data_IF_662881550740
#
_entry.id   IF_662881550740
#
_cell.length_a   1.000
_cell.length_b   1.000
_cell.length_c   1.000
_cell.angle_alpha   90.00
_cell.angle_beta   90.00
_cell.angle_gamma   90.00
#
_symmetry.space_group_name_H-M   'P 1'
#
loop_
_entity.id
_entity.type
_entity.pdbx_description
1 polymer ?
#
# COMPACT_ATOMS: atom_id res chain seq x y z
N UNK A 1 -51.19 17.47 23.50
CA UNK A 1 -51.70 17.72 22.72
C UNK A 1 -50.43 18.76 21.82
N UNK A 2 -49.91 18.27 20.07
CA UNK A 2 -50.66 17.56 19.56
C UNK A 2 -49.69 16.81 18.47
N UNK A 3 -50.17 15.79 17.90
CA UNK A 3 -49.56 15.08 17.66
C UNK A 3 -50.02 15.44 15.99
N UNK A 4 -48.56 15.10 15.04
CA UNK A 4 -49.01 15.48 13.80
C UNK A 4 -48.60 14.16 12.56
N UNK A 5 -49.85 13.69 12.30
CA UNK A 5 -49.91 11.80 11.35
C UNK A 5 -49.01 11.69 10.27
N UNK A 6 -48.84 10.57 10.14
CA UNK A 6 -48.43 10.01 8.73
C UNK A 6 -49.35 9.87 7.64
N UNK A 7 -49.32 10.40 6.63
CA UNK A 7 -50.29 9.60 5.83
C UNK A 7 -49.67 8.68 4.60
N UNK A 8 -50.05 7.59 4.33
CA UNK A 8 -50.32 5.96 4.19
C UNK A 8 -50.69 7.17 2.70
N UNK A 9 -50.27 6.30 1.27
CA UNK A 9 -50.92 6.31 0.26
C UNK A 9 -50.60 4.41 -0.11
N UNK A 10 -52.07 4.12 -0.42
CA UNK A 10 -51.70 2.44 -0.85
C UNK A 10 -52.63 2.68 -2.59
N UNK A 11 -52.13 2.07 -3.17
CA UNK A 11 -52.56 2.13 -4.28
C UNK A 11 -52.63 0.63 -5.61
N UNK A 12 -53.51 -0.49 -4.99
CA UNK A 12 -53.26 -1.61 -6.17
C UNK A 12 -54.06 -1.73 -7.45
N UNK A 13 -53.82 -2.25 -8.27
CA UNK A 13 -53.36 -3.74 -8.23
C UNK A 13 -53.59 -4.16 -9.84
N UNK A 14 -53.23 -5.30 -10.43
CA UNK A 14 -53.62 -6.03 -11.54
C UNK A 14 -53.21 -5.69 -12.90
N UNK A 15 -52.59 -6.43 -13.87
CA UNK A 15 -52.05 -8.07 -13.63
C UNK A 15 -52.71 -8.63 -15.04
N UNK A 16 -51.53 -8.71 -15.86
CA UNK A 16 -52.19 -9.82 -17.35
C UNK A 16 -51.13 -10.59 -17.95
N UNK A 17 -51.31 -11.87 -17.92
CA UNK A 17 -50.44 -13.38 -18.62
C UNK A 17 -50.50 -13.05 -19.89
N UNK A 18 -49.28 -13.66 -20.03
CA UNK A 18 -49.40 -14.46 -21.42
C UNK A 18 -48.03 -14.95 -22.08
N UNK A 19 -47.73 -16.33 -21.77
CA UNK A 19 -46.63 -16.95 -22.74
C UNK A 19 -47.93 -17.78 -23.90
N UNK A 20 -46.31 -18.33 -24.47
CA UNK A 20 -45.28 -18.85 -24.72
C UNK A 20 -45.04 -19.02 -26.36
N UNK A 21 -43.82 -19.58 -26.56
CA UNK A 21 -43.19 -20.85 -27.66
C UNK A 21 -42.65 -19.54 -28.58
N UNK A 22 -40.74 -19.68 -29.18
CA UNK A 22 -40.83 -20.08 -30.42
C UNK A 22 -39.09 -20.89 -29.98
N UNK A 23 -38.90 -22.09 -30.54
CA UNK A 23 -37.64 -22.90 -30.78
C UNK A 23 -36.54 -21.78 -31.21
N UNK A 24 -34.99 -22.18 -30.86
CA UNK A 24 -33.95 -22.83 -31.69
C UNK A 24 -32.71 -23.74 -30.74
N UNK A 25 -32.58 -24.40 -30.67
CA UNK A 25 -31.23 -24.88 -30.11
C UNK A 25 -30.50 -25.37 -31.05
N UNK A 26 -28.98 -25.27 -31.21
CA UNK A 26 -28.42 -25.77 -31.94
C UNK A 26 -26.68 -26.26 -30.80
N UNK A 27 -26.81 -27.12 -31.32
CA UNK A 27 -26.38 -28.43 -31.23
C UNK A 27 -26.01 -29.47 -31.82
N UNK A 28 -24.41 -29.44 -32.58
CA UNK A 28 -24.00 -30.33 -33.03
C UNK A 28 -22.03 -30.01 -33.45
N UNK A 29 -21.37 -30.43 -33.53
CA UNK A 29 -20.99 -32.08 -33.33
C UNK A 29 -19.54 -32.22 -32.07
N UNK A 30 -19.35 -33.60 -32.26
CA UNK A 30 -18.21 -34.39 -31.65
C UNK A 30 -17.90 -34.63 -32.66
N UNK A 31 -16.56 -34.89 -32.97
CA UNK A 31 -15.75 -36.17 -33.87
C UNK A 31 -14.67 -36.28 -33.28
N UNK A 32 -14.67 -37.69 -32.99
CA UNK A 32 -13.89 -38.61 -32.20
C UNK A 32 -12.95 -39.39 -32.91
N UNK A 33 -11.31 -39.40 -32.73
CA UNK A 33 -10.24 -40.08 -32.72
C UNK A 33 -10.74 -41.41 -33.79
N UNK A 34 -8.94 -41.27 -34.22
CA UNK A 34 -8.45 -42.85 -32.69
C UNK A 34 -6.83 -42.65 -32.88
N UNK A 35 -6.28 -43.40 -32.19
CA UNK A 35 -5.08 -43.61 -31.56
C UNK A 35 -4.56 -44.73 -31.88
N UNK A 36 -3.21 -44.28 -32.20
CA UNK A 36 -2.20 -45.51 -32.34
C UNK A 36 -1.05 -45.88 -31.40
N UNK A 37 -0.42 -46.79 -31.10
CA UNK A 37 0.30 -47.05 -30.03
C UNK A 37 2.35 -47.43 -30.22
N UNK A 38 2.95 -47.03 -29.43
CA UNK A 38 4.69 -47.03 -29.10
C UNK A 38 4.95 -48.58 -29.57
N UNK A 39 6.28 -48.63 -29.76
CA UNK A 39 6.55 -49.06 -28.69
C UNK A 39 8.46 -48.31 -28.79
N UNK A 40 9.20 -49.01 -27.61
CA UNK A 40 10.66 -48.28 -27.45
C UNK A 40 12.09 -48.66 -27.75
N UNK A 41 13.11 -47.57 -28.02
CA UNK A 41 14.39 -47.97 -28.10
C UNK A 41 15.26 -47.14 -27.55
N UNK A 42 16.18 -47.28 -26.52
CA UNK A 42 16.77 -46.81 -25.73
C UNK A 42 18.25 -46.80 -26.83
N UNK A 43 18.91 -45.65 -27.02
CA UNK A 43 20.61 -45.59 -26.36
C UNK A 43 21.34 -44.53 -27.16
N UNK A 44 22.03 -43.67 -26.20
CA UNK A 44 23.12 -42.98 -26.20
C UNK A 44 23.05 -42.05 -27.83
N UNK A 45 24.14 -40.61 -26.92
CA UNK A 45 24.57 -39.62 -27.94
C UNK A 45 24.43 -38.34 -27.90
N UNK A 46 25.27 -37.52 -27.33
CA UNK A 46 25.78 -36.02 -27.10
C UNK A 46 24.49 -35.07 -26.81
N UNK A 47 25.09 -34.37 -25.71
CA UNK A 47 25.33 -33.17 -25.21
C UNK A 47 25.26 -31.91 -26.42
N UNK A 48 23.82 -31.48 -26.22
CA UNK A 48 24.41 -29.61 -26.37
C UNK A 48 22.92 -29.12 -25.10
N UNK A 49 23.53 -28.50 -24.33
CA UNK A 49 22.96 -27.77 -23.55
C UNK A 49 23.80 -26.45 -23.98
N UNK A 50 22.24 -25.87 -24.44
CA UNK A 50 22.35 -24.23 -24.41
C UNK A 50 21.69 -23.17 -24.13
N UNK A 51 22.57 -23.49 -22.61
CA UNK A 51 22.48 -21.96 -21.48
C UNK A 51 22.25 -21.08 -21.98
N UNK A 52 21.33 -20.13 -21.96
CA UNK A 52 21.56 -18.83 -22.36
C UNK A 52 21.57 -18.51 -20.91
N UNK A 53 22.62 -17.59 -20.55
CA UNK A 53 23.11 -17.08 -19.98
C UNK A 53 22.53 -15.57 -19.95
N UNK A 54 21.79 -15.03 -18.70
CA UNK A 54 21.40 -13.69 -18.43
C UNK A 54 22.42 -12.98 -18.42
N UNK A 55 22.65 -11.64 -18.82
CA UNK A 55 23.83 -11.03 -18.75
C UNK A 55 23.82 -10.40 -17.25
N UNK A 56 25.70 -10.62 -16.86
CA UNK A 56 26.05 -10.28 -15.05
C UNK A 56 25.75 -8.69 -15.58
N UNK A 57 26.47 -8.37 -16.64
CA UNK A 57 26.38 -6.69 -16.64
C UNK A 57 25.67 -5.98 -16.87
N UNK A 58 24.38 -6.35 -16.72
CA UNK A 58 23.48 -5.37 -16.61
C UNK A 58 23.05 -5.54 -15.22
N UNK A 59 23.37 -6.14 -14.39
CA UNK A 59 22.95 -5.83 -12.84
C UNK A 59 24.36 -5.57 -12.50
N UNK A 60 25.43 -5.35 -12.64
CA UNK A 60 26.57 -5.05 -12.11
C UNK A 60 26.38 -3.03 -12.49
N UNK A 61 25.60 -2.98 -13.89
CA UNK A 61 25.53 -1.35 -14.14
C UNK A 61 24.57 -0.49 -12.84
N UNK A 62 23.54 -1.37 -13.34
CA UNK A 62 22.58 -1.21 -11.89
C UNK A 62 22.53 -1.18 -11.07
N UNK A 63 23.50 -1.61 -10.48
CA UNK A 63 24.13 -1.94 -8.70
C UNK A 63 25.34 -0.44 -8.64
N UNK A 64 25.88 -0.50 -9.36
CA UNK A 64 26.69 0.91 -9.48
C UNK A 64 25.76 1.95 -9.73
N UNK A 65 24.97 2.09 -10.53
CA UNK A 65 24.34 3.68 -10.79
C UNK A 65 23.45 3.65 -9.94
N UNK A 66 23.23 2.64 -8.71
CA UNK A 66 21.84 2.44 -7.53
C UNK A 66 23.56 3.18 -6.38
N UNK A 67 24.29 2.80 -6.19
CA UNK A 67 25.39 2.77 -5.18
C UNK A 67 25.83 5.01 -5.64
N UNK A 68 25.54 4.97 -6.74
CA UNK A 68 25.95 6.24 -7.12
C UNK A 68 25.29 7.22 -6.66
N UNK A 69 23.71 6.95 -6.85
CA UNK A 69 22.86 8.00 -7.00
C UNK A 69 22.54 8.21 -4.92
N UNK A 70 22.65 7.11 -4.19
CA UNK A 70 22.66 7.14 -2.67
C UNK A 70 23.98 8.50 -1.97
N UNK A 71 24.92 8.26 -2.69
CA UNK A 71 26.37 8.96 -2.48
C UNK A 71 25.44 10.86 -2.83
N UNK A 72 24.36 10.79 -3.64
CA UNK A 72 24.22 12.34 -4.05
C UNK A 72 22.50 13.36 -2.72
N UNK A 73 22.01 12.23 -2.40
CA UNK A 73 21.35 12.42 -1.43
C UNK A 73 21.46 12.99 -0.29
N UNK A 74 21.67 14.41 0.20
CA UNK A 74 22.28 14.67 1.06
C UNK A 74 21.03 15.13 2.39
N UNK A 75 21.44 14.50 3.94
CA UNK A 75 20.52 15.08 4.86
C UNK A 75 20.55 16.70 5.04
N UNK A 76 19.31 17.28 5.04
CA UNK A 76 19.36 18.92 4.84
C UNK A 76 18.76 19.36 3.50
N UNK A 77 18.71 18.21 2.88
CA UNK A 77 17.95 18.69 1.13
C UNK A 77 16.29 18.76 1.41
N UNK A 78 15.71 19.66 0.96
CA UNK A 78 14.13 19.93 0.60
C UNK A 78 13.94 18.99 -0.37
N UNK A 79 12.58 18.19 0.15
CA UNK A 79 11.89 16.67 -0.87
C UNK A 79 11.99 17.48 -2.70
N UNK A 80 11.69 18.42 -2.87
CA UNK A 80 12.45 18.84 -4.20
C UNK A 80 14.35 18.52 -4.78
N UNK A 81 14.78 18.98 -4.02
CA UNK A 81 16.09 18.50 -3.95
C UNK A 81 16.50 17.14 -4.48
N UNK A 82 16.40 16.88 -3.23
CA UNK A 82 16.44 15.51 -3.35
C UNK A 82 15.49 14.73 -4.53
N UNK A 83 14.55 14.66 -4.62
CA UNK A 83 13.55 14.02 -5.96
C UNK A 83 14.60 14.27 -7.23
N UNK A 84 14.50 15.19 -7.17
CA UNK A 84 15.47 15.51 -8.45
C UNK A 84 17.32 15.07 -8.65
N UNK A 85 18.07 14.51 -7.03
CA UNK A 85 18.54 13.49 -7.11
C UNK A 85 18.43 12.40 -7.33
N UNK A 86 17.67 11.90 -6.75
CA UNK A 86 17.45 9.95 -6.49
C UNK A 86 16.28 9.75 -8.00
N UNK A 87 15.93 10.55 -8.74
CA UNK A 87 15.35 10.01 -9.87
C UNK A 87 14.87 11.08 -11.06
N UNK A 88 15.42 10.37 -12.40
CA UNK A 88 15.64 11.66 -13.47
C UNK A 88 13.79 11.30 -14.35
N UNK A 89 12.72 10.86 -13.51
CA UNK A 89 11.54 11.04 -13.63
C UNK A 89 10.86 12.27 -13.29
N UNK A 90 11.00 13.41 -14.28
CA UNK A 90 10.05 14.42 -13.73
C UNK A 90 8.66 14.34 -13.44
N UNK A 91 7.72 13.53 -14.05
CA UNK A 91 6.58 13.04 -13.96
C UNK A 91 6.31 12.54 -12.48
N UNK A 92 7.12 11.39 -12.16
CA UNK A 92 7.02 11.21 -10.78
C UNK A 92 7.85 12.19 -9.75
N UNK A 93 8.47 13.08 -9.78
CA UNK A 93 9.01 14.08 -9.26
C UNK A 93 7.32 15.02 -8.89
N UNK A 94 6.64 15.46 -9.75
CA UNK A 94 5.79 16.29 -9.63
C UNK A 94 4.50 15.34 -8.92
N UNK A 95 4.53 13.94 -9.30
CA UNK A 95 3.62 13.50 -8.48
C UNK A 95 3.59 12.96 -7.04
N UNK A 96 5.11 12.86 -6.44
CA UNK A 96 5.34 12.64 -5.22
C UNK A 96 4.87 14.26 -4.36
N UNK A 97 5.56 15.22 -5.38
CA UNK A 97 5.53 17.11 -5.05
C UNK A 97 3.99 16.97 -4.19
N UNK A 98 2.93 16.40 -5.04
CA UNK A 98 1.67 17.21 -5.12
C UNK A 98 1.33 16.67 -3.76
N UNK A 99 1.37 15.21 -3.76
CA UNK A 99 0.88 13.95 -2.43
C UNK A 99 1.97 15.04 -1.23
N UNK A 100 2.83 15.51 -1.36
CA UNK A 100 3.27 16.08 -0.10
C UNK A 100 2.58 17.10 0.15
N UNK A 101 1.87 18.09 -0.65
CA UNK A 101 0.89 19.08 -0.34
C UNK A 101 -0.23 18.47 0.04
N UNK A 102 -0.75 17.51 -0.28
CA UNK A 102 -1.98 16.87 0.45
C UNK A 102 -1.84 16.05 1.61
N UNK A 103 -0.59 15.89 1.97
CA UNK A 103 -0.26 15.30 3.21
C UNK A 103 0.11 16.75 4.07
N UNK A 104 0.49 17.47 3.90
CA UNK A 104 0.82 18.85 4.71
C UNK A 104 -0.59 19.29 5.21
N UNK A 105 -1.69 18.96 4.28
CA UNK A 105 -2.93 19.72 4.50
C UNK A 105 -3.87 19.25 5.67
N UNK A 106 -3.67 17.66 5.17
CA UNK A 106 -3.88 16.55 5.92
C UNK A 106 -3.87 16.79 7.20
N UNK A 107 -2.10 16.50 7.23
CA UNK A 107 -1.66 16.81 8.73
C UNK A 107 -2.28 18.21 9.67
N UNK A 108 -2.62 19.52 9.00
CA UNK A 108 -3.41 20.20 9.47
C UNK A 108 -4.38 19.98 10.06
N UNK A 109 -5.31 19.70 9.20
CA UNK A 109 -6.56 19.03 9.33
C UNK A 109 -7.35 18.20 10.53
N UNK A 110 -5.87 17.06 10.86
CA UNK A 110 -6.20 15.99 11.89
C UNK A 110 -5.77 16.77 13.02
N UNK A 111 -4.60 17.50 13.24
CA UNK A 111 -4.56 18.75 14.17
C UNK A 111 -5.38 19.43 14.81
N UNK A 112 -6.24 19.72 13.95
CA UNK A 112 -7.42 20.80 14.28
C UNK A 112 -8.64 20.63 14.25
N UNK A 113 -8.85 19.13 13.86
CA UNK A 113 -10.13 18.56 14.00
C UNK A 113 -10.95 18.62 15.26
N UNK A 114 -12.22 18.77 15.22
CA UNK A 114 -13.40 18.95 16.04
C UNK A 114 -13.54 17.31 16.32
N UNK A 115 -13.53 16.85 17.46
CA UNK A 115 -13.40 15.21 17.75
C UNK A 115 -14.76 15.33 19.16
N UNK A 116 -16.19 15.17 18.36
CA UNK A 116 -17.39 15.43 19.37
C UNK A 116 -18.38 14.24 18.46
N UNK A 117 -18.75 13.50 19.75
CA UNK A 117 -19.78 12.09 19.44
C UNK A 117 -18.75 11.17 18.50
N UNK A 118 -19.38 10.66 17.66
CA UNK A 118 -18.91 9.17 16.40
C UNK A 118 -18.05 9.57 15.54
N UNK A 119 -17.75 10.78 15.58
CA UNK A 119 -16.13 11.05 14.15
C UNK A 119 -15.28 12.06 14.89
N UNK A 120 -14.05 12.62 14.01
CA UNK A 120 -13.40 13.85 14.33
C UNK A 120 -13.41 14.19 12.45
N UNK A 121 -14.18 15.62 12.89
CA UNK A 121 -14.60 16.16 11.66
C UNK A 121 -13.70 17.94 11.51
N UNK A 122 -13.26 18.11 10.56
CA UNK A 122 -12.84 19.65 10.50
C UNK A 122 -13.44 20.36 8.80
N UNK A 123 -13.73 21.48 8.42
CA UNK A 123 -13.84 21.83 7.42
C UNK A 123 -13.03 22.03 6.01
N UNK A 124 -13.72 21.07 5.16
CA UNK A 124 -13.37 22.31 3.58
C UNK A 124 -14.07 22.79 2.58
N UNK A 125 -13.48 23.96 2.10
CA UNK A 125 -14.36 24.35 1.34
C UNK A 125 -15.57 25.13 2.83
N UNK A 126 -16.94 24.69 1.96
CA UNK A 126 -18.25 25.49 3.00
C UNK A 126 -18.76 24.14 3.79
N UNK A 127 -17.90 22.58 3.59
CA UNK A 127 -18.41 21.89 4.03
C UNK A 127 -17.83 20.98 5.35
N UNK A 128 -18.93 20.35 6.56
CA UNK A 128 -17.88 19.74 7.48
C UNK A 128 -17.87 18.51 7.09
N UNK A 129 -16.42 17.74 6.92
CA UNK A 129 -16.44 16.21 6.95
C UNK A 129 -15.79 16.01 7.71
N UNK A 130 -15.77 14.16 7.79
CA UNK A 130 -15.26 13.62 8.53
C UNK A 130 -13.44 13.27 8.32
N UNK A 131 -12.34 13.35 9.14
CA UNK A 131 -11.57 14.04 8.93
C UNK A 131 -10.88 12.24 7.94
N UNK A 132 -11.07 11.44 7.60
CA UNK A 132 -10.73 10.41 6.48
C UNK A 132 -11.26 10.63 5.24
N UNK A 133 -12.60 11.45 4.93
CA UNK A 133 -12.98 11.48 3.90
C UNK A 133 -12.43 12.46 2.96
N UNK A 134 -12.34 13.72 4.53
CA UNK A 134 -11.57 14.83 3.83
C UNK A 134 -10.20 14.63 3.27
N UNK A 135 -9.48 13.48 4.15
CA UNK A 135 -8.52 13.07 3.47
C UNK A 135 -8.44 12.57 2.28
N UNK A 136 -9.06 11.84 1.84
CA UNK A 136 -9.77 11.01 0.92
C UNK A 136 -9.87 11.71 -0.47
N UNK A 137 -10.60 12.92 -0.35
CA UNK A 137 -10.88 14.49 -1.30
C UNK A 137 -9.15 14.84 -1.58
N UNK A 138 -9.06 15.24 -0.27
CA UNK A 138 -7.19 15.71 -0.52
C UNK A 138 -6.42 15.21 -1.44
N UNK A 139 -6.26 13.93 -1.33
CA UNK A 139 -5.60 12.87 -2.21
C UNK A 139 -6.07 12.56 -3.89
N UNK A 140 -7.33 12.68 -3.67
CA UNK A 140 -7.86 12.53 -5.19
C UNK A 140 -7.79 13.97 -6.15
N UNK A 141 -7.73 15.55 -5.10
CA UNK A 141 -7.44 16.27 -5.79
C UNK A 141 -6.32 16.64 -6.34
N UNK A 142 -5.02 16.10 -5.36
CA UNK A 142 -3.62 16.17 -5.14
C UNK A 142 -3.10 15.58 -6.66
N UNK A 143 -3.86 14.11 -7.17
CA UNK A 143 -3.62 13.10 -8.02
C UNK A 143 -4.47 14.06 -9.29
N UNK A 144 -4.96 14.50 -9.34
CA UNK A 144 -5.98 14.98 -10.91
C UNK A 144 -4.74 16.09 -10.98
N UNK A 145 -4.40 17.31 -10.21
CA UNK A 145 -3.45 18.59 -10.33
C UNK A 145 -2.28 17.91 -10.55
N UNK A 146 -1.32 16.76 -10.66
CA UNK A 146 -0.32 15.90 -10.79
C UNK A 146 -1.18 16.11 -12.78
N UNK A 147 -1.43 15.80 -13.19
CA UNK A 147 -1.68 15.62 -14.23
C UNK A 147 -1.06 14.47 -14.95
N UNK A 148 -0.23 13.57 -14.00
CA UNK A 148 0.60 12.43 -14.67
C UNK A 148 -0.34 10.94 -13.98
N UNK A 149 -1.16 11.37 -12.79
CA UNK A 149 -1.72 9.76 -12.53
C UNK A 149 -3.11 9.63 -13.81
N UNK A 150 -3.18 8.54 -13.73
CA UNK A 150 -4.30 7.52 -15.09
C UNK A 150 -5.05 7.45 -13.71
N UNK A 151 -4.92 6.47 -13.10
CA UNK A 151 -6.42 5.84 -12.30
C UNK A 151 -5.65 5.92 -10.63
N UNK A 152 -6.73 6.30 -9.65
CA UNK A 152 -6.74 6.80 -8.54
C UNK A 152 -7.41 5.50 -7.80
N UNK A 153 -7.12 4.55 -6.75
CA UNK A 153 -7.77 3.69 -5.82
C UNK A 153 -7.95 3.95 -4.63
N UNK A 154 -8.83 4.34 -4.06
CA UNK A 154 -8.52 4.79 -2.47
C UNK A 154 -9.39 3.41 -1.84
N UNK A 155 -8.73 3.25 -0.33
CA UNK A 155 -9.50 2.16 0.35
C UNK A 155 -11.20 2.17 0.71
N UNK A 156 -11.51 4.01 0.88
CA UNK A 156 -12.88 3.83 0.73
C UNK A 156 -14.15 4.10 -0.12
N UNK A 157 -13.10 4.18 -1.46
CA UNK A 157 -13.49 4.00 -2.73
C UNK A 157 -12.86 2.83 -2.89
N UNK A 158 -12.75 1.76 -2.85
CA UNK A 158 -12.32 0.84 -3.76
C UNK A 158 -12.70 0.68 -5.20
N UNK A 159 -13.35 1.68 -6.22
CA UNK A 159 -13.36 1.32 -7.88
C UNK A 159 -12.57 2.63 -8.24
N UNK A 160 -11.90 2.13 -9.41
CA UNK A 160 -11.02 2.78 -10.49
C UNK A 160 -11.59 4.50 -10.13
N UNK A 161 -11.11 4.78 -10.16
CA UNK A 161 -11.00 6.45 -10.51
C UNK A 161 -10.45 7.36 -11.71
N UNK A 162 -10.79 7.62 -12.61
CA UNK A 162 -9.65 8.02 -13.70
C UNK A 162 -9.62 9.76 -13.31
N UNK A 163 -7.90 9.85 -13.04
CA UNK A 163 -7.58 11.09 -12.86
C UNK A 163 -6.85 11.97 -13.77
N UNK A 164 -7.18 11.59 -15.57
CA UNK A 164 -7.18 12.60 -16.47
C UNK A 164 -6.04 12.46 -16.96
N UNK A 165 -4.31 11.81 -16.49
CA UNK A 165 -3.25 11.69 -16.12
C UNK A 165 -3.00 10.67 -17.99
N UNK A 166 -1.55 10.49 -18.34
CA UNK A 166 -1.75 9.98 -19.55
C UNK A 166 -1.21 8.25 -19.23
N UNK A 167 -1.76 7.41 -20.12
CA UNK A 167 -0.96 6.47 -19.72
C UNK A 167 0.29 5.61 -19.89
N UNK A 168 0.95 6.37 -21.59
CA UNK A 168 2.08 6.42 -21.31
C UNK A 168 3.13 7.70 -20.68
N UNK A 169 4.00 7.00 -19.93
CA UNK A 169 4.74 7.99 -18.65
C UNK A 169 3.78 8.31 -17.66
N UNK A 170 3.01 8.06 -17.70
CA UNK A 170 1.89 8.11 -16.35
C UNK A 170 1.94 7.07 -15.46
N UNK A 171 1.12 7.21 -14.31
CA UNK A 171 0.76 6.65 -13.16
C UNK A 171 -0.20 5.91 -12.55
N UNK A 172 -0.63 4.90 -12.19
CA UNK A 172 -1.84 4.65 -11.39
C UNK A 172 -1.23 4.18 -9.90
N UNK A 173 -2.67 5.25 -8.82
CA UNK A 173 -1.98 5.43 -7.96
C UNK A 173 -2.87 4.24 -6.60
N UNK A 174 -2.74 3.72 -5.66
CA UNK A 174 -3.95 3.23 -4.72
C UNK A 174 -3.35 3.60 -3.23
N UNK A 175 -4.26 3.90 -2.60
CA UNK A 175 -3.99 5.17 -1.33
C UNK A 175 -5.12 4.47 -0.30
N UNK A 176 -4.31 3.96 1.37
CA UNK A 176 -5.48 3.98 2.39
C UNK A 176 -5.42 6.20 3.12
N UNK A 177 -5.88 6.42 2.47
CA UNK A 177 -6.23 8.22 2.86
C UNK A 177 -6.09 8.32 4.71
N UNK A 178 -6.45 7.70 5.53
CA UNK A 178 -6.17 8.24 6.48
C UNK A 178 -6.30 6.74 8.11
N UNK A 179 -5.26 5.86 7.79
CA UNK A 179 -4.97 4.51 8.38
C UNK A 179 -5.30 5.23 9.85
N UNK A 180 -6.04 4.31 10.95
CA UNK A 180 -6.09 4.75 12.05
C UNK A 180 -6.70 6.21 12.49
N UNK A 181 -7.88 6.29 11.48
CA UNK A 181 -8.85 7.50 11.41
C UNK A 181 -9.63 7.08 12.54
N UNK A 182 -10.09 5.84 13.38
CA UNK A 182 -11.16 5.82 14.34
C UNK A 182 -10.46 5.94 15.45
N UNK A 183 -9.58 6.43 15.78
CA UNK A 183 -8.35 6.79 17.03
C UNK A 183 -7.87 8.04 16.81
N UNK A 184 -8.42 9.29 16.13
CA UNK A 184 -7.63 10.32 16.42
C UNK A 184 -8.26 10.72 17.06
N UNK A 185 -9.17 11.00 17.97
CA UNK A 185 -9.85 11.17 18.94
C UNK A 185 -8.77 10.72 20.64
N UNK A 186 -8.39 9.60 20.13
CA UNK A 186 -7.10 9.28 21.53
C UNK A 186 -5.95 10.56 21.51
N UNK A 187 -6.20 10.74 20.31
CA UNK A 187 -4.88 11.41 20.19
C UNK A 187 -3.54 10.40 19.53
N UNK A 188 -3.57 9.25 19.20
CA UNK A 188 -2.40 8.72 19.15
C UNK A 188 -1.98 9.22 17.38
N UNK A 189 -1.32 8.59 17.16
CA UNK A 189 -0.12 8.87 15.60
C UNK A 189 -0.92 7.95 14.75
N UNK A 190 -1.94 8.85 13.71
CA UNK A 190 -2.39 8.11 12.28
C UNK A 190 -1.72 8.33 11.27
N UNK A 191 -1.95 8.33 9.76
CA UNK A 191 -1.04 8.20 8.98
C UNK A 191 -1.98 8.11 7.63
N UNK A 192 -1.47 8.20 6.24
CA UNK A 192 -1.61 8.02 5.27
C UNK A 192 -0.43 7.00 4.52
N UNK A 193 -1.05 6.09 3.39
CA UNK A 193 -0.49 5.27 2.37
C UNK A 193 -0.66 5.14 1.35
N UNK A 194 0.08 5.50 0.37
CA UNK A 194 0.50 4.61 -1.07
C UNK A 194 1.47 4.07 -1.60
N UNK A 195 0.84 3.75 -2.68
CA UNK A 195 1.55 3.22 -3.46
C UNK A 195 1.60 3.70 -5.28
N UNK A 196 2.80 3.95 -5.98
CA UNK A 196 3.23 4.28 -6.96
C UNK A 196 3.58 3.13 -8.29
N UNK A 197 2.55 2.91 -9.35
CA UNK A 197 2.72 1.91 -10.20
C UNK A 197 2.76 2.52 -11.41
N UNK A 198 3.28 2.46 -12.34
CA UNK A 198 3.54 2.81 -13.58
C UNK A 198 2.31 2.54 -15.03
N UNK A 199 2.08 3.24 -15.97
CA UNK A 199 0.89 2.95 -16.58
C UNK A 199 -0.60 3.10 -15.73
N UNK A 200 -1.48 2.30 -16.29
CA UNK A 200 -2.87 1.60 -16.31
C UNK A 200 -3.43 1.16 -15.34
N UNK A 201 -3.04 0.68 -14.42
CA UNK A 201 -3.08 -0.76 -13.79
C UNK A 201 -3.46 -1.42 -11.69
N UNK A 202 -3.71 -1.03 -11.54
CA UNK A 202 -4.00 -1.31 -9.90
C UNK A 202 -4.27 -2.78 -9.47
N UNK A 203 -4.94 -3.79 -10.98
CA UNK A 203 -5.07 -5.04 -10.75
C UNK A 203 -4.20 -5.82 -11.60
N UNK A 204 -3.80 -6.91 -10.93
CA UNK A 204 -2.62 -8.01 -12.03
C UNK A 204 -1.32 -7.23 -11.98
N UNK A 205 -1.10 -6.38 -11.42
CA UNK A 205 0.37 -5.64 -10.57
C UNK A 205 0.87 -6.20 -9.78
N UNK A 206 2.09 -6.46 -9.07
CA UNK A 206 2.63 -6.91 -7.69
C UNK A 206 3.13 -5.69 -7.21
N UNK A 207 3.23 -5.65 -5.63
CA UNK A 207 4.38 -4.91 -5.10
C UNK A 207 5.48 -4.78 -5.39
N UNK A 208 6.11 -5.58 -6.30
CA UNK A 208 7.41 -5.66 -6.69
C UNK A 208 7.20 -4.36 -8.14
N UNK A 209 6.72 -4.01 -8.99
CA UNK A 209 6.24 -3.47 -10.35
C UNK A 209 6.26 -2.12 -9.64
N UNK A 210 5.90 -1.80 -8.41
CA UNK A 210 5.75 0.09 -7.92
C UNK A 210 7.11 0.79 -7.99
N UNK A 211 6.90 1.76 -8.47
CA UNK A 211 8.02 2.76 -8.90
C UNK A 211 8.50 3.51 -7.65
N UNK A 212 7.17 4.23 -6.46
CA UNK A 212 7.44 4.57 -5.47
C UNK A 212 6.31 4.19 -4.71
N UNK A 213 6.55 4.29 -3.55
CA UNK A 213 5.88 4.03 -2.31
C UNK A 213 5.65 5.15 -1.09
N UNK A 214 5.14 5.20 -0.29
CA UNK A 214 5.21 6.33 0.43
C UNK A 214 4.05 6.25 1.46
N UNK A 215 4.42 7.23 2.53
CA UNK A 215 3.31 7.21 4.04
C UNK A 215 3.87 8.74 4.07
N UNK A 216 2.90 9.51 5.32
CA UNK A 216 2.26 9.96 6.10
C UNK A 216 2.35 9.73 7.18
N UNK A 217 3.07 10.52 7.95
CA UNK A 217 2.86 10.16 9.43
C UNK A 217 2.31 11.41 10.62
N UNK A 218 1.34 11.36 10.76
CA UNK A 218 0.62 12.61 11.78
C UNK A 218 0.65 12.15 13.07
N UNK A 219 1.70 12.21 13.71
CA UNK A 219 2.27 12.58 15.07
C UNK A 219 2.50 13.56 15.81
N UNK A 220 2.91 13.60 16.86
CA UNK A 220 3.41 14.62 17.63
C UNK A 220 4.74 15.91 16.20
N UNK A 221 5.07 14.70 15.25
CA UNK A 221 6.17 15.17 14.37
C UNK A 221 4.97 15.06 13.41
N UNK A 222 4.83 15.50 12.15
CA UNK A 222 4.20 15.19 10.66
C UNK A 222 5.83 15.15 9.91
N UNK A 223 5.52 13.77 9.13
CA UNK A 223 6.83 13.09 8.79
C UNK A 223 6.35 12.37 7.71
N UNK A 224 6.79 12.92 6.18
CA UNK A 224 6.47 11.71 5.13
C UNK A 224 8.00 11.06 4.80
N UNK A 225 7.33 9.50 4.51
CA UNK A 225 8.68 8.35 4.15
C UNK A 225 7.96 8.32 2.71
N UNK A 226 9.47 7.95 2.25
CA UNK A 226 9.60 7.94 0.96
C UNK A 226 10.20 6.40 0.63
N UNK A 227 9.51 5.09 -0.38
CA UNK A 227 11.20 4.54 -0.78
C UNK A 227 10.34 4.83 -2.50
N UNK A 228 12.09 4.58 -3.18
CA UNK A 228 11.86 4.39 -4.67
C UNK A 228 12.28 3.55 -5.07
N UNK A 229 11.91 2.80 -6.19
CA UNK A 229 12.28 1.92 -6.59
C UNK A 229 13.69 2.04 -6.89
N UNK A 230 14.66 2.82 -7.74
CA UNK A 230 15.57 3.00 -8.25
C UNK A 230 16.69 4.00 -7.18
N UNK A 231 16.35 4.62 -5.99
CA UNK A 231 16.73 4.98 -5.14
C UNK A 231 17.29 3.81 -4.12
N UNK A 232 18.45 3.49 -3.15
CA UNK A 232 18.69 2.45 -2.16
C UNK A 232 18.20 3.21 -0.87
N UNK A 233 17.33 2.54 0.06
CA UNK A 233 16.63 3.22 1.19
C UNK A 233 15.70 3.40 1.12
N UNK A 234 15.18 4.03 2.30
CA UNK A 234 13.74 4.95 2.33
C UNK A 234 14.31 5.83 3.34
N UNK A 235 13.40 7.37 2.71
CA UNK A 235 13.81 8.68 3.17
C UNK A 235 12.86 9.16 3.30
N UNK A 236 13.13 9.95 4.95
CA UNK A 236 12.43 10.43 6.27
C UNK A 236 12.30 11.72 5.70
N UNK A 237 11.01 12.44 5.92
CA UNK A 237 11.33 14.20 5.42
C UNK A 237 10.31 14.58 6.88
N UNK A 238 11.18 15.55 7.17
CA UNK A 238 10.19 16.12 8.60
C UNK A 238 9.59 17.60 7.98
N UNK A 239 8.38 17.91 8.55
CA UNK A 239 7.71 18.66 7.77
C UNK A 239 8.06 20.07 8.84
N UNK A 240 8.58 21.35 7.91
CA UNK A 240 8.98 22.28 8.88
C UNK A 240 8.20 23.22 9.18
N UNK A 241 8.06 24.12 9.99
CA UNK A 241 7.17 24.91 10.38
C UNK A 241 6.86 26.45 9.20
N UNK A 242 7.76 26.36 8.75
CA UNK A 242 8.15 27.53 6.97
C UNK A 242 7.10 26.42 6.06
N UNK A 243 6.59 25.18 6.57
CA UNK A 243 5.55 24.37 5.67
C UNK A 243 6.46 23.55 4.63
N UNK A 244 7.97 23.62 4.21
CA UNK A 244 8.92 22.47 4.06
C UNK A 244 8.87 21.49 4.47
N UNK A 245 9.10 20.35 3.35
CA UNK A 245 9.46 18.97 3.51
C UNK A 245 11.18 19.09 3.47
N UNK A 246 12.04 18.77 4.97
CA UNK A 246 13.16 18.75 4.81
C UNK A 246 14.04 17.00 5.39
N UNK A 247 15.07 16.55 4.41
CA UNK A 247 15.40 15.19 4.71
C UNK A 247 15.86 15.30 5.66
N UNK A 248 15.60 14.22 6.77
CA UNK A 248 16.12 14.22 7.59
C UNK A 248 17.02 12.93 8.58
N UNK A 249 16.61 11.77 7.37
CA UNK A 249 17.11 10.45 8.01
C UNK A 249 17.01 9.46 6.67
N UNK A 250 17.71 8.73 6.24
CA UNK A 250 17.94 7.78 5.40
C UNK A 250 17.89 5.94 6.30
N UNK A 251 16.63 5.22 6.17
CA UNK A 251 17.05 4.12 6.43
C UNK A 251 17.92 3.23 5.33
N UNK A 252 18.53 2.28 5.22
CA UNK A 252 19.12 1.46 4.28
C UNK A 252 19.46 0.10 4.83
N UNK A 253 19.28 -0.25 5.94
CA UNK A 253 19.10 -1.68 6.38
C UNK A 253 18.07 -1.77 8.10
N UNK A 254 17.83 -2.73 8.43
CA UNK A 254 16.62 -2.64 9.30
C UNK A 254 17.64 -4.16 10.17
N UNK A 255 18.16 -3.89 11.08
CA UNK A 255 18.77 -5.31 12.12
C UNK A 255 18.01 -5.56 12.97
N UNK A 256 18.83 -6.61 13.63
CA UNK A 256 17.72 -7.54 14.87
C UNK A 256 17.69 -6.71 15.78
N UNK A 257 16.33 -6.96 16.49
CA UNK A 257 16.21 -6.53 17.59
C UNK A 257 15.13 -6.64 18.54
N UNK A 258 14.87 -6.13 19.93
CA UNK A 258 14.03 -7.08 20.76
C UNK A 258 13.05 -6.28 20.66
N UNK A 259 11.92 -6.03 19.77
CA UNK A 259 10.70 -5.58 19.40
C UNK A 259 9.58 -6.17 18.72
N UNK A 260 8.60 -5.97 19.60
CA UNK A 260 7.21 -7.10 18.24
C UNK A 260 6.23 -5.61 18.47
N UNK A 261 4.93 -5.82 17.18
CA UNK A 261 4.18 -5.09 17.48
C UNK A 261 2.92 -6.16 16.67
N UNK A 262 2.41 -6.96 17.07
CA UNK A 262 1.15 -7.98 16.98
C UNK A 262 0.00 -7.75 16.54
N UNK A 263 -0.30 -7.57 15.32
CA UNK A 263 -1.55 -7.36 14.93
C UNK A 263 -2.63 -8.48 14.66
N UNK A 264 -3.84 -8.34 15.36
CA UNK A 264 -4.87 -9.16 15.24
C UNK A 264 -4.69 -10.40 16.40
N UNK A 265 -4.06 -9.93 17.57
CA UNK A 265 -3.44 -10.67 19.03
C UNK A 265 -4.44 -12.26 19.00
N UNK A 266 -6.05 -11.58 18.62
CA UNK A 266 -6.91 -12.33 19.13
C UNK A 266 -7.10 -13.65 18.53
N UNK A 267 -6.30 -13.86 17.34
CA UNK A 267 -6.02 -15.30 16.84
C UNK A 267 -5.23 -16.25 17.35
N UNK A 268 -4.53 -15.68 18.07
CA UNK A 268 -3.45 -16.44 18.96
C UNK A 268 -4.72 -17.57 19.43
N UNK A 269 -6.17 -17.36 19.48
CA UNK A 269 -7.18 -18.19 20.75
C UNK A 269 -7.32 -19.83 19.73
N UNK A 270 -7.48 -19.28 18.22
CA UNK A 270 -7.54 -20.61 17.32
C UNK A 270 -6.40 -20.86 16.35
N UNK A 271 -5.54 -19.77 16.51
CA UNK A 271 -3.77 -20.67 15.21
C UNK A 271 -2.49 -20.61 16.63
N UNK A 272 -2.34 -21.62 17.19
CA UNK A 272 -1.26 -22.67 17.67
C UNK A 272 0.48 -22.11 17.01
N UNK A 273 -0.11 -21.87 15.69
CA UNK A 273 2.05 -21.56 15.48
C UNK A 273 1.45 -19.75 15.51
N UNK A 274 0.35 -18.71 15.61
CA UNK A 274 0.58 -17.82 16.09
C UNK A 274 0.87 -17.51 17.80
N UNK A 275 0.27 -18.65 18.22
CA UNK A 275 0.50 -18.45 19.87
C UNK A 275 1.73 -18.88 20.70
N UNK A 276 2.58 -19.78 19.94
CA UNK A 276 3.90 -20.35 19.96
C UNK A 276 4.67 -18.88 19.69
N UNK A 277 4.83 -18.02 18.37
CA UNK A 277 5.02 -16.96 18.17
C UNK A 277 5.20 -15.43 19.22
N UNK A 278 3.95 -15.39 19.87
CA UNK A 278 4.46 -14.71 21.04
C UNK A 278 4.83 -15.34 21.96
N UNK A 279 4.23 -16.70 22.23
CA UNK A 279 5.35 -16.70 23.43
C UNK A 279 6.49 -16.94 23.60
N UNK A 280 7.07 -17.22 22.40
CA UNK A 280 8.80 -16.91 22.25
C UNK A 280 9.04 -15.29 22.18
N UNK A 281 7.82 -14.49 21.93
CA UNK A 281 8.69 -13.05 22.49
C UNK A 281 8.67 -12.90 23.78
N UNK A 282 7.42 -12.99 24.33
CA UNK A 282 7.10 -12.72 26.03
C UNK A 282 8.14 -13.29 26.49
N UNK A 283 8.58 -14.71 26.03
CA UNK A 283 9.67 -15.53 27.37
C UNK A 283 11.00 -14.80 26.77
N UNK A 284 11.59 -14.24 25.56
CA UNK A 284 12.34 -13.26 25.81
C UNK A 284 12.65 -12.00 25.52
N UNK A 285 11.37 -11.46 26.25
CA UNK A 285 11.19 -10.12 26.90
C UNK A 285 11.45 -9.31 26.09
N UNK A 286 11.16 -9.51 25.05
CA UNK A 286 10.98 -8.42 23.72
C UNK A 286 9.52 -6.90 24.57
N UNK A 287 9.89 -6.17 23.64
CA UNK A 287 8.85 -4.70 24.11
C UNK A 287 7.95 -5.08 23.17
N UNK A 288 6.72 -5.06 24.35
CA UNK A 288 5.68 -4.14 22.86
C UNK A 288 5.13 -3.19 22.33
N UNK A 289 5.13 -3.21 21.47
CA UNK A 289 4.30 -1.54 20.58
C UNK A 289 3.88 -2.11 19.87
N UNK A 290 2.30 -2.11 19.96
CA UNK A 290 0.99 -1.94 18.83
C UNK A 290 0.24 -0.70 19.08
N UNK A 291 -0.39 0.14 18.22
CA UNK A 291 -1.14 0.86 18.41
C UNK A 291 -2.49 0.20 17.79
N UNK A 292 -2.30 -0.34 16.73
CA UNK A 292 -3.60 -1.01 15.73
C UNK A 292 -3.46 0.23 14.43
N UNK A 293 -2.80 1.39 14.60
CA UNK A 293 -2.49 1.86 12.85
C UNK A 293 -1.08 1.16 12.08
N UNK A 294 -1.28 0.83 11.24
CA UNK A 294 -0.32 0.03 10.72
C UNK A 294 0.81 0.98 10.29
N UNK A 295 0.47 2.51 9.88
CA UNK A 295 1.45 3.61 9.74
C UNK A 295 2.43 3.75 10.86
N UNK A 296 2.15 4.01 12.23
CA UNK A 296 3.06 4.28 13.45
C UNK A 296 3.60 2.77 13.14
N UNK A 297 2.95 1.73 13.78
CA UNK A 297 3.39 0.21 14.17
C UNK A 297 4.46 -0.49 12.98
N UNK A 298 4.31 -0.11 11.87
CA UNK A 298 5.97 -0.31 10.98
C UNK A 298 6.67 0.89 10.67
N UNK A 299 5.93 2.25 10.81
CA UNK A 299 7.24 2.96 11.09
C UNK A 299 8.19 3.03 12.01
N UNK A 300 8.13 2.70 13.04
CA UNK A 300 8.71 2.38 14.23
C UNK A 300 10.16 1.11 13.88
N UNK A 301 9.43 0.34 12.85
CA UNK A 301 10.02 -0.62 12.28
C UNK A 301 11.03 -0.24 11.47
N UNK A 302 11.36 1.17 10.71
CA UNK A 302 12.40 1.65 9.65
C UNK A 302 12.92 2.45 10.52
N UNK A 303 12.69 2.74 12.45
CA UNK A 303 13.61 3.59 12.91
C UNK A 303 14.01 2.63 13.94
N UNK A 304 14.09 1.44 14.42
CA UNK A 304 14.39 0.91 15.43
C UNK A 304 14.39 -1.01 14.81
N UNK A 305 15.76 -1.51 15.16
CA UNK A 305 16.08 -2.94 14.76
C UNK A 305 14.96 -3.65 15.17
N UNK A 306 14.39 -4.24 14.07
CA UNK A 306 13.01 -5.46 14.67
C UNK A 306 13.86 -6.34 13.74
N UNK A 307 13.89 -7.82 14.97
CA UNK A 307 14.31 -9.16 14.48
C UNK A 307 12.79 -9.59 14.10
N UNK A 308 12.62 -10.23 12.92
CA UNK A 308 12.15 -11.14 12.68
C UNK A 308 12.47 -12.70 12.37
N UNK A 309 11.81 -13.58 13.14
CA UNK A 309 12.67 -15.03 13.51
C UNK A 309 13.46 -15.36 12.11
N UNK A 310 14.48 -15.72 12.14
CA UNK A 310 14.40 -16.37 10.38
C UNK A 310 14.40 -17.28 10.68
N UNK A 311 13.62 -17.87 9.16
CA UNK A 311 12.77 -19.05 9.08
C UNK A 311 12.78 -20.18 9.11
N UNK A 312 14.54 -20.03 9.05
CA UNK A 312 15.48 -21.75 9.39
C UNK A 312 15.24 -21.97 10.97
N UNK A 313 14.92 -21.28 11.37
CA UNK A 313 15.10 -21.63 13.51
C UNK A 313 13.64 -22.50 13.72
N UNK A 314 12.75 -21.82 13.17
CA UNK A 314 11.30 -22.51 13.58
C UNK A 314 11.17 -23.93 12.95
N UNK A 315 11.63 -24.07 11.57
CA UNK A 315 11.95 -25.45 11.08
C UNK A 315 12.46 -26.53 11.84
N UNK A 316 13.87 -26.14 12.29
CA UNK A 316 14.72 -27.15 12.99
C UNK A 316 14.42 -27.30 14.34
N UNK A 317 13.77 -26.49 15.03
CA UNK A 317 12.94 -26.51 16.41
C UNK A 317 11.76 -27.41 16.68
N UNK A 318 10.69 -27.19 15.43
CA UNK A 318 10.06 -28.04 15.27
C UNK A 318 10.29 -29.62 14.98
N UNK A 319 11.32 -30.07 14.19
CA UNK A 319 11.64 -31.18 13.72
C UNK A 319 12.20 -32.01 15.61
N UNK A 320 13.16 -31.22 16.65
CA UNK A 320 13.70 -31.54 17.60
C UNK A 320 12.41 -31.82 18.75
N UNK A 321 11.28 -31.18 18.48
CA UNK A 321 10.24 -31.17 19.45
C UNK A 321 9.29 -32.51 19.25
N UNK A 322 9.50 -33.02 18.21
CA UNK A 322 8.47 -34.11 18.10
C UNK A 322 9.39 -35.81 18.31
N UNK A 323 9.89 -35.94 19.73
CA UNK A 323 10.28 -37.24 19.96
C UNK A 323 9.89 -37.13 21.71
#
# INVERSE_FOLDING_TARGET
METVAAASYAGTAAGATRSPACCAAMSFSQSSRPKASRPPTAFYGESVRVSTARPLAARQTKAASRAALSARCEIGDSLEEFLTKATPDKNLIRLLTCMGEAMRTIAFKVRTASCGGTACVNSFGDEQLAVDMLANKLLFDALEYSHVCKYACSEEVPELQDMGGPVAGGFSVAFDPLDGSSIVDTNFTVGTIFGVWPGDKLTGVTGGDQVAAAMGIYGPRTTYVIALKDCPGTHEFLLLDEGKWQHVKDTTSIGEGKMFSPGNLRATFDNPDYSKLIDYYVKEKYTLRYTGGMVPDVNQGTQTSISAPAASNLSTEMQRSGK
#
